data_IF_131939564235
#
_entry.id   IF_131939564235
#
_cell.length_a   1.000
_cell.length_b   1.000
_cell.length_c   1.000
_cell.angle_alpha   90.00
_cell.angle_beta   90.00
_cell.angle_gamma   90.00
#
_symmetry.space_group_name_H-M   'P 1'
#
loop_
_entity.id
_entity.type
_entity.pdbx_description
1 polymer ?
#
# COMPACT_ATOMS: atom_id res chain seq x y z
N UNK A 1 10.79 -19.98 -24.87
CA UNK A 1 12.28 -18.70 -24.94
C UNK A 1 13.23 -19.72 -24.83
N UNK A 2 14.27 -19.24 -25.73
CA UNK A 2 15.41 -20.30 -25.76
C UNK A 2 16.31 -19.90 -24.33
N UNK A 3 16.76 -20.90 -23.76
CA UNK A 3 17.55 -20.87 -22.76
C UNK A 3 18.65 -19.79 -23.07
N UNK A 4 19.61 -19.84 -23.68
CA UNK A 4 20.52 -18.68 -24.34
C UNK A 4 19.86 -16.98 -24.04
N UNK A 5 18.81 -16.79 -24.39
CA UNK A 5 18.11 -15.68 -24.23
C UNK A 5 17.61 -15.59 -22.48
N UNK A 6 17.43 -16.36 -21.99
CA UNK A 6 16.99 -16.39 -20.47
C UNK A 6 18.24 -16.17 -19.66
N UNK A 7 19.55 -17.17 -19.85
CA UNK A 7 20.33 -16.40 -19.28
C UNK A 7 21.06 -15.19 -19.85
N UNK A 8 21.00 -14.60 -20.62
CA UNK A 8 21.56 -13.21 -21.29
C UNK A 8 20.97 -12.12 -20.67
N UNK A 9 19.36 -11.87 -20.72
CA UNK A 9 18.40 -10.97 -20.16
C UNK A 9 17.89 -11.06 -19.29
N UNK A 10 17.57 -12.39 -18.66
CA UNK A 10 16.56 -12.53 -17.39
C UNK A 10 17.44 -12.53 -16.31
N UNK A 11 18.88 -13.38 -16.36
CA UNK A 11 19.89 -13.75 -15.03
C UNK A 11 18.94 -15.04 -14.82
N UNK A 12 20.13 -15.90 -14.96
CA UNK A 12 19.54 -17.52 -14.24
C UNK A 12 19.58 -17.22 -12.74
N UNK A 13 20.11 -16.34 -11.70
CA UNK A 13 19.93 -16.39 -10.72
C UNK A 13 18.14 -15.72 -10.50
N UNK A 14 18.01 -15.15 -11.09
CA UNK A 14 16.98 -14.47 -11.29
C UNK A 14 15.19 -15.78 -11.54
N UNK A 15 16.11 -16.59 -12.67
CA UNK A 15 14.87 -17.66 -13.55
C UNK A 15 15.40 -18.47 -12.65
N UNK A 16 15.95 -19.06 -11.79
CA UNK A 16 16.30 -20.32 -10.64
C UNK A 16 15.16 -19.84 -9.74
N UNK A 17 13.72 -18.92 -9.30
CA UNK A 17 13.54 -18.93 -8.82
C UNK A 17 11.93 -19.53 -9.39
N UNK A 18 11.72 -19.61 -10.46
CA UNK A 18 10.53 -20.59 -11.56
C UNK A 18 11.28 -21.90 -11.94
N UNK A 19 10.20 -22.67 -11.83
CA UNK A 19 10.21 -23.96 -12.15
C UNK A 19 10.22 -23.64 -14.35
N UNK A 20 9.62 -23.05 -14.59
CA UNK A 20 9.61 -22.77 -15.79
C UNK A 20 9.23 -22.13 -16.96
N UNK A 21 9.53 -21.60 -17.83
CA UNK A 21 9.35 -19.99 -18.59
C UNK A 21 7.41 -19.96 -18.24
N UNK A 22 6.67 -21.07 -18.21
CA UNK A 22 5.58 -21.35 -18.27
C UNK A 22 4.88 -20.45 -16.60
N UNK A 23 5.53 -20.39 -15.60
CA UNK A 23 5.77 -20.05 -14.39
C UNK A 23 6.12 -19.03 -14.05
N UNK A 24 7.52 -18.42 -14.38
CA UNK A 24 7.05 -16.95 -15.04
C UNK A 24 6.54 -16.34 -15.35
N UNK A 25 5.94 -17.01 -16.93
CA UNK A 25 5.23 -16.09 -17.41
C UNK A 25 3.69 -16.08 -16.63
N UNK A 26 3.12 -16.86 -15.93
CA UNK A 26 2.25 -17.00 -14.96
C UNK A 26 2.11 -16.00 -14.25
N UNK A 27 3.14 -16.06 -13.20
CA UNK A 27 3.85 -14.82 -12.59
C UNK A 27 3.79 -13.58 -13.09
N UNK A 28 3.85 -12.87 -14.29
CA UNK A 28 4.03 -11.96 -15.07
C UNK A 28 2.61 -11.54 -14.94
N UNK A 29 1.67 -12.66 -15.02
CA UNK A 29 0.00 -12.44 -15.53
C UNK A 29 -0.85 -11.71 -14.31
N UNK A 30 -0.25 -12.65 -12.77
CA UNK A 30 -0.38 -12.42 -11.59
C UNK A 30 -0.45 -11.03 -11.28
N UNK A 31 1.11 -10.57 -11.38
CA UNK A 31 1.20 -9.73 -11.43
C UNK A 31 0.51 -8.33 -11.91
N UNK A 32 0.53 -8.42 -13.06
CA UNK A 32 -0.07 -7.50 -14.06
C UNK A 32 -1.91 -7.02 -12.92
N UNK A 33 -2.80 -8.26 -13.12
CA UNK A 33 -3.58 -7.91 -12.52
C UNK A 33 -3.84 -7.23 -11.18
N UNK A 34 -3.07 -7.50 -10.68
CA UNK A 34 -2.40 -6.31 -8.85
C UNK A 34 -2.69 -4.99 -9.40
N UNK A 35 -2.24 -4.81 -10.69
CA UNK A 35 -2.42 -3.09 -10.86
C UNK A 35 -3.03 -2.25 -10.13
N UNK A 36 -4.42 -2.60 -11.04
CA UNK A 36 -5.23 -1.38 -10.51
C UNK A 36 -5.77 -1.93 -9.14
N UNK A 37 -6.13 -2.91 -8.65
CA UNK A 37 -6.21 -2.85 -7.51
C UNK A 37 -5.12 -2.34 -6.20
N UNK A 38 -4.16 -2.60 -6.72
CA UNK A 38 -3.14 -1.54 -5.45
C UNK A 38 -3.04 -0.51 -5.65
N UNK A 39 -3.14 0.27 -7.27
CA UNK A 39 -3.28 1.33 -7.37
C UNK A 39 -3.93 2.23 -6.74
N UNK A 40 -5.84 1.60 -6.76
CA UNK A 40 -7.17 2.28 -6.13
C UNK A 40 -6.52 2.01 -4.72
N UNK A 41 -6.60 1.25 -4.02
CA UNK A 41 -5.90 0.73 -2.48
C UNK A 41 -4.91 2.32 -2.29
N UNK A 42 -3.78 2.32 -3.00
CA UNK A 42 -2.54 3.04 -2.45
C UNK A 42 -3.26 4.95 -2.10
N UNK A 43 -4.08 5.20 -3.52
CA UNK A 43 -4.62 6.70 -3.41
C UNK A 43 -5.63 6.94 -2.16
N UNK A 44 -6.67 5.87 -2.14
CA UNK A 44 -7.69 5.90 -1.26
C UNK A 44 -6.96 5.82 0.52
N UNK A 45 -6.25 4.92 0.41
CA UNK A 45 -5.43 5.22 2.00
C UNK A 45 -5.21 6.12 2.06
N UNK A 46 -4.09 6.88 1.13
CA UNK A 46 -3.18 8.20 1.19
C UNK A 46 -4.36 9.38 1.73
N UNK A 47 -5.48 9.81 0.69
CA UNK A 47 -6.40 10.52 0.63
C UNK A 47 -7.21 10.38 1.84
N UNK A 48 -7.37 9.33 2.59
CA UNK A 48 -7.91 9.26 3.24
C UNK A 48 -7.70 9.66 4.83
N UNK A 49 -6.30 9.17 5.11
CA UNK A 49 -5.32 9.59 6.11
C UNK A 49 -5.14 10.55 6.22
N UNK A 50 -4.80 11.44 5.22
CA UNK A 50 -4.26 12.84 4.85
C UNK A 50 -5.66 13.90 5.23
N UNK A 51 -7.07 13.21 4.67
CA UNK A 51 -8.42 14.10 5.18
C UNK A 51 -8.19 13.72 6.80
N UNK A 52 -8.22 12.86 7.37
CA UNK A 52 -8.37 13.07 8.64
C UNK A 52 -7.30 13.80 9.29
N UNK A 53 -6.22 13.18 9.33
CA UNK A 53 -5.33 14.00 10.43
C UNK A 53 -5.09 15.70 9.53
N UNK A 54 -5.51 16.22 8.40
CA UNK A 54 -6.38 17.99 8.20
C UNK A 54 -6.82 18.42 8.98
N UNK A 55 -7.98 17.53 9.32
CA UNK A 55 -9.09 17.85 10.57
C UNK A 55 -9.00 17.57 11.72
N UNK A 56 -8.03 16.44 11.83
CA UNK A 56 -7.92 16.19 13.57
C UNK A 56 -6.85 16.88 14.06
N UNK A 57 -5.59 17.50 13.69
CA UNK A 57 -4.31 17.99 13.64
C UNK A 57 -4.10 19.71 12.75
N UNK A 58 -3.84 19.38 11.89
CA UNK A 58 -4.37 20.71 11.07
C UNK A 58 -4.00 20.52 9.20
N UNK A 59 -3.30 21.74 8.91
CA UNK A 59 -3.62 21.14 7.20
C UNK A 59 -2.12 20.94 7.51
N UNK A 60 -1.26 21.52 8.14
CA UNK A 60 0.35 21.10 8.09
C UNK A 60 0.37 19.84 8.88
N UNK A 61 -0.53 18.55 8.97
CA UNK A 61 0.07 17.35 10.24
C UNK A 61 1.06 16.91 9.91
N UNK A 62 1.70 16.77 8.43
CA UNK A 62 3.49 16.48 7.80
C UNK A 62 4.43 17.41 8.75
N UNK A 63 3.83 18.55 8.96
CA UNK A 63 4.90 19.00 10.13
C UNK A 63 5.26 18.96 11.15
N UNK A 64 4.00 18.64 11.69
CA UNK A 64 3.84 18.19 13.12
C UNK A 64 4.39 17.32 13.80
N UNK A 65 5.54 17.53 14.47
CA UNK A 65 6.75 17.03 15.36
C UNK A 65 6.11 16.17 16.53
N UNK A 66 5.27 16.24 17.44
CA UNK A 66 4.35 15.95 18.10
C UNK A 66 3.63 14.76 17.90
N UNK A 67 3.10 14.66 16.67
CA UNK A 67 2.58 13.44 16.25
C UNK A 67 3.23 12.83 15.38
N UNK A 68 4.37 12.98 14.68
CA UNK A 68 5.07 12.21 13.81
C UNK A 68 5.88 11.53 14.75
N UNK A 69 6.42 10.50 14.07
CA UNK A 69 7.99 9.34 14.55
C UNK A 69 8.91 9.81 13.93
N UNK A 70 10.22 10.07 14.63
CA UNK A 70 11.69 11.44 14.42
C UNK A 70 11.84 9.84 12.60
N UNK A 71 11.47 8.51 12.77
CA UNK A 71 11.54 7.82 11.38
C UNK A 71 10.41 8.33 10.03
N UNK A 72 9.36 8.97 10.66
CA UNK A 72 8.42 9.71 9.82
C UNK A 72 8.95 10.63 9.16
N UNK A 73 9.21 11.59 10.02
CA UNK A 73 9.95 13.26 9.91
C UNK A 73 11.11 12.54 9.18
N UNK A 74 11.58 11.69 9.10
CA UNK A 74 12.86 11.41 8.46
C UNK A 74 12.33 11.21 6.94
N UNK A 75 11.09 10.31 6.36
CA UNK A 75 10.38 10.12 5.28
C UNK A 75 10.18 11.31 4.72
N UNK A 76 9.90 12.36 5.70
CA UNK A 76 8.68 13.21 4.63
C UNK A 76 10.06 14.82 4.63
N UNK A 77 11.41 14.60 5.09
CA UNK A 77 12.34 15.51 4.57
C UNK A 77 13.03 14.60 2.87
N UNK A 78 12.73 12.97 3.44
CA UNK A 78 13.46 12.70 2.29
C UNK A 78 12.35 12.81 0.43
N UNK A 79 11.09 12.77 1.01
CA UNK A 79 10.24 12.89 -0.05
C UNK A 79 10.69 14.79 -0.22
N UNK A 80 10.51 15.62 0.17
CA UNK A 80 10.63 17.00 0.47
C UNK A 80 12.20 17.22 -0.60
N UNK A 81 13.36 16.49 -0.06
CA UNK A 81 14.40 16.35 -1.00
C UNK A 81 13.98 15.90 -1.97
N UNK A 82 13.67 14.78 -2.94
CA UNK A 82 13.34 14.75 -3.90
C UNK A 82 12.66 15.45 -4.94
N UNK A 83 11.46 16.01 -4.21
CA UNK A 83 10.56 17.43 -5.25
C UNK A 83 11.69 18.42 -5.33
N UNK A 84 12.38 19.00 -4.43
CA UNK A 84 13.60 19.82 -4.58
C UNK A 84 14.71 19.41 -5.66
N UNK A 85 14.87 18.39 -5.74
CA UNK A 85 16.08 18.06 -6.54
C UNK A 85 15.18 17.69 -8.33
N UNK A 86 14.23 17.65 -8.39
CA UNK A 86 12.85 17.57 -9.60
C UNK A 86 12.56 18.79 -9.80
N UNK A 87 13.04 19.77 -8.90
CA UNK A 87 12.53 21.32 -8.95
C UNK A 87 11.17 21.18 -9.23
N UNK A 88 10.57 20.39 -8.28
CA UNK A 88 8.92 20.33 -7.98
C UNK A 88 8.62 21.62 -7.20
N UNK A 89 7.06 21.92 -6.63
CA UNK A 89 6.95 22.37 -6.01
C UNK A 89 6.24 21.84 -4.70
N UNK A 90 6.94 21.99 -3.47
CA UNK A 90 7.02 21.51 -2.29
C UNK A 90 5.80 21.48 -1.52
N UNK A 91 4.45 21.34 -2.58
CA UNK A 91 3.33 21.66 -1.60
C UNK A 91 2.62 20.62 -1.16
N UNK A 92 1.93 20.48 -0.23
CA UNK A 92 1.15 19.54 0.89
C UNK A 92 1.23 18.33 0.20
N UNK A 93 0.16 18.44 -1.23
CA UNK A 93 0.09 17.31 -1.98
C UNK A 93 0.68 16.32 -2.77
N UNK A 94 2.03 17.36 -3.49
CA UNK A 94 3.18 16.62 -3.78
C UNK A 94 3.85 16.04 -3.30
N UNK A 95 3.90 16.68 -1.77
CA UNK A 95 4.43 15.98 -0.24
C UNK A 95 3.83 14.39 -0.15
N UNK A 96 3.36 14.72 -0.40
CA UNK A 96 1.93 13.47 0.15
C UNK A 96 2.12 12.31 -0.67
N UNK A 97 1.83 12.72 -1.55
CA UNK A 97 1.95 11.80 -3.13
C UNK A 97 3.27 11.71 -3.42
N UNK A 98 4.53 12.21 -3.13
CA UNK A 98 5.84 11.29 -3.16
C UNK A 98 5.93 10.20 -2.01
N UNK A 99 5.31 9.95 -1.10
CA UNK A 99 5.12 8.87 0.30
C UNK A 99 4.92 7.98 -0.52
N UNK A 100 5.59 7.05 -0.16
CA UNK A 100 5.50 5.86 -0.01
C UNK A 100 4.19 4.68 0.44
N UNK A 101 3.48 3.90 -0.16
CA UNK A 101 2.74 3.06 0.47
C UNK A 101 2.95 2.39 2.54
N UNK A 102 4.49 2.39 2.40
CA UNK A 102 5.19 1.86 3.46
C UNK A 102 5.02 3.24 4.14
N UNK A 103 4.81 4.12 4.24
CA UNK A 103 4.54 5.66 5.34
C UNK A 103 3.12 5.09 5.88
N UNK A 104 2.52 5.12 4.82
CA UNK A 104 1.15 5.36 5.50
C UNK A 104 0.68 4.02 6.13
N UNK A 105 1.01 2.89 5.72
CA UNK A 105 1.08 1.75 6.44
C UNK A 105 1.82 1.94 7.65
N UNK A 106 3.03 2.45 8.23
CA UNK A 106 3.07 2.51 9.05
C UNK A 106 3.16 3.18 10.24
N UNK A 107 1.35 3.95 10.15
CA UNK A 107 1.06 5.18 10.73
C UNK A 107 0.04 4.44 11.78
N UNK A 108 0.07 3.13 11.24
CA UNK A 108 -0.94 1.71 12.32
C UNK A 108 0.04 1.09 13.03
N UNK A 109 1.46 1.54 13.00
CA UNK A 109 2.46 0.57 13.88
C UNK A 109 2.10 1.12 15.19
N UNK A 110 2.73 0.50 16.67
CA UNK A 110 2.80 0.72 18.11
C UNK A 110 3.02 2.17 18.38
N UNK A 111 3.63 3.02 17.94
CA UNK A 111 4.33 4.60 18.06
C UNK A 111 3.04 5.30 18.30
N UNK A 112 2.38 4.83 17.05
CA UNK A 112 0.78 5.69 16.83
C UNK A 112 -0.03 5.28 17.46
N UNK A 113 0.12 4.44 18.90
CA UNK A 113 -1.07 3.83 19.00
C UNK A 113 -2.24 4.61 20.21
N UNK A 114 -1.05 5.52 20.65
CA UNK A 114 -2.06 6.50 21.67
C UNK A 114 -2.46 7.81 20.63
N UNK A 115 -2.35 8.06 19.30
CA UNK A 115 -2.22 9.01 18.43
C UNK A 115 -3.20 8.89 17.33
N UNK A 116 -3.53 7.43 17.36
CA UNK A 116 -4.71 7.14 16.10
C UNK A 116 -5.54 5.33 17.08
N UNK A 117 -6.55 5.83 17.40
CA UNK A 117 -7.42 5.21 18.25
C UNK A 117 -8.77 5.11 17.44
N UNK A 118 -9.42 4.01 17.69
CA UNK A 118 -10.38 3.26 16.72
C UNK A 118 -11.74 4.35 16.41
N UNK A 119 -11.92 5.51 17.21
CA UNK A 119 -12.49 6.43 16.18
C UNK A 119 -11.62 7.02 15.38
N UNK A 120 -10.36 7.40 15.04
CA UNK A 120 -9.77 7.73 14.48
C UNK A 120 -9.67 6.83 12.86
N UNK A 121 -9.45 5.64 13.37
CA UNK A 121 -9.85 4.43 12.45
C UNK A 121 -11.74 4.27 11.49
N UNK A 122 -12.33 4.79 12.17
CA UNK A 122 -13.85 5.18 11.68
C UNK A 122 -13.98 6.36 10.92
N UNK A 123 -12.89 7.18 10.86
CA UNK A 123 -13.21 8.43 10.23
C UNK A 123 -11.80 7.72 8.93
N UNK A 124 -11.02 7.22 8.79
CA UNK A 124 -10.08 6.45 7.67
C UNK A 124 -11.22 5.56 7.20
N UNK A 125 -11.57 4.60 7.59
CA UNK A 125 -12.37 3.64 6.65
C UNK A 125 -13.82 3.77 7.45
N UNK A 126 -14.58 4.65 6.87
CA UNK A 126 -16.23 4.65 7.26
C UNK A 126 -17.10 3.72 6.78
N UNK A 127 -16.92 2.62 6.59
CA UNK A 127 -17.34 1.28 6.69
C UNK A 127 -16.88 0.15 7.42
N UNK A 128 -15.74 0.28 8.09
CA UNK A 128 -15.62 -0.84 9.02
C UNK A 128 -16.80 -1.34 9.69
N UNK A 129 -16.87 -2.72 9.44
CA UNK A 129 -17.44 -3.57 9.87
C UNK A 129 -18.07 -3.40 11.69
N UNK A 130 -19.12 -3.50 11.84
CA UNK A 130 -19.88 -3.27 13.20
C UNK A 130 -19.35 -4.35 13.85
N UNK A 131 -18.35 -4.62 15.43
CA UNK A 131 -17.44 -5.07 16.00
C UNK A 131 -18.31 -6.99 16.15
N UNK A 132 -19.72 -6.81 16.37
CA UNK A 132 -20.23 -7.88 16.10
C UNK A 132 -20.42 -8.84 14.83
N UNK A 133 -20.01 -8.45 14.06
CA UNK A 133 -19.73 -9.02 12.62
C UNK A 133 -18.30 -9.23 12.34
N UNK A 134 -17.54 -8.47 12.68
CA UNK A 134 -16.27 -8.49 12.46
C UNK A 134 -15.45 -7.83 13.43
N UNK A 135 -14.46 -7.89 14.51
CA UNK A 135 -13.52 -7.46 15.40
C UNK A 135 -12.28 -6.87 14.84
N UNK A 136 -12.25 -5.61 14.19
CA UNK A 136 -11.15 -5.07 13.93
C UNK A 136 -10.36 -3.91 15.00
N UNK A 137 -9.16 -4.03 15.18
CA UNK A 137 -8.74 -3.36 15.30
C UNK A 137 -7.34 -2.80 14.66
N UNK A 138 -6.53 -1.66 15.79
CA UNK A 138 -5.53 -1.28 14.76
C UNK A 138 -4.37 -1.87 13.88
N UNK A 139 -4.49 -3.32 15.17
CA UNK A 139 -3.21 -4.41 14.59
C UNK A 139 -3.65 -4.97 13.89
N UNK A 140 -4.99 -5.75 13.59
CA UNK A 140 -5.21 -6.05 12.93
C UNK A 140 -5.22 -5.61 11.15
N UNK A 141 -5.93 -4.32 11.03
CA UNK A 141 -5.74 -3.45 9.88
C UNK A 141 -3.75 -3.27 9.65
N UNK A 142 -3.23 -3.24 10.32
CA UNK A 142 -1.53 -2.93 10.32
C UNK A 142 -1.43 -4.03 9.91
N UNK A 143 -1.38 -5.07 10.44
CA UNK A 143 -1.02 -6.65 9.66
C UNK A 143 -1.78 -6.79 8.23
N UNK A 144 -3.38 -6.44 7.69
CA UNK A 144 -3.75 -6.37 6.51
C UNK A 144 -2.92 -5.87 5.82
N UNK A 145 -3.06 -4.65 6.41
CA UNK A 145 -2.14 -3.37 4.98
C UNK A 145 -0.85 -3.83 4.60
N UNK A 146 0.55 -4.10 6.12
CA UNK A 146 0.97 -4.73 5.65
C UNK A 146 1.56 -5.75 4.66
N UNK A 147 0.83 -6.61 5.35
CA UNK A 147 0.86 -7.79 4.04
C UNK A 147 0.33 -7.68 2.64
N UNK A 148 -0.69 -6.58 2.18
CA UNK A 148 -0.60 -5.80 0.76
C UNK A 148 0.78 -4.92 0.87
N UNK A 149 1.33 -4.50 1.52
CA UNK A 149 2.55 -3.44 1.33
C UNK A 149 3.03 -4.52 1.05
N UNK A 150 3.89 -5.43 1.96
CA UNK A 150 4.67 -6.73 1.04
C UNK A 150 4.73 -7.53 -0.09
N UNK A 151 2.93 -7.09 -0.21
CA UNK A 151 2.29 -8.26 -1.94
C UNK A 151 2.91 -6.75 -3.03
N UNK A 152 2.71 -5.67 -2.74
CA UNK A 152 3.07 -4.45 -3.67
C UNK A 152 4.24 -4.85 -3.98
N UNK A 153 5.23 -4.31 -3.12
CA UNK A 153 6.67 -4.81 -2.79
C UNK A 153 7.09 -5.82 -3.67
N UNK A 154 6.84 -6.81 -3.88
CA UNK A 154 7.36 -8.08 -4.60
C UNK A 154 7.06 -8.29 -5.76
N UNK A 155 5.77 -7.31 -6.42
CA UNK A 155 5.04 -6.96 -8.07
C UNK A 155 5.90 -6.12 -8.35
N UNK A 156 6.14 -4.83 -7.46
CA UNK A 156 7.32 -3.87 -8.10
C UNK A 156 8.61 -3.90 -8.36
N UNK A 157 9.05 -4.91 -7.45
CA UNK A 157 10.29 -5.25 -7.80
C UNK A 157 10.75 -6.48 -8.77
N UNK A 158 9.08 -6.94 -9.15
CA UNK A 158 9.40 -8.03 -10.29
C UNK A 158 10.06 -9.51 -9.34
N UNK A 159 9.08 -9.38 -8.70
CA UNK A 159 9.66 -10.76 -7.72
C UNK A 159 8.58 -12.11 -8.28
N UNK A 160 9.13 -13.09 -7.95
CA UNK A 160 8.08 -14.18 -7.76
C UNK A 160 6.94 -14.47 -6.64
N UNK A 161 5.82 -14.02 -6.66
CA UNK A 161 4.40 -13.72 -5.87
C UNK A 161 3.41 -15.18 -6.04
N UNK A 162 3.23 -15.57 -7.25
CA UNK A 162 2.85 -16.83 -7.56
C UNK A 162 3.21 -18.46 -6.35
N UNK A 163 2.34 -19.70 -5.78
CA UNK A 163 2.72 -20.69 -5.59
C UNK A 163 3.65 -20.15 -3.96
N UNK A 164 3.43 -18.79 -3.36
CA UNK A 164 3.10 -18.57 -2.50
C UNK A 164 2.66 -18.10 -1.33
N UNK A 165 2.31 -19.24 -0.39
CA UNK A 165 1.11 -19.72 0.33
C UNK A 165 0.15 -18.57 1.29
N UNK A 166 1.74 -17.51 1.14
CA UNK A 166 0.55 -16.07 1.88
C UNK A 166 0.26 -15.18 0.95
N UNK A 167 -0.17 -15.48 -0.46
CA UNK A 167 -0.84 -14.13 -1.39
C UNK A 167 -1.71 -15.04 -2.08
N UNK A 168 -2.45 -16.18 -1.58
CA UNK A 168 -3.36 -17.04 -2.32
C UNK A 168 -4.78 -16.07 -2.00
N UNK A 169 -4.92 -15.42 -1.48
CA UNK A 169 -5.80 -14.73 -0.89
C UNK A 169 -5.75 -12.95 -0.98
N UNK A 170 -5.01 -13.15 -1.70
CA UNK A 170 -4.02 -11.18 -1.29
C UNK A 170 -5.39 -10.49 -2.05
N UNK A 171 -6.04 -10.78 -3.31
CA UNK A 171 -7.19 -9.80 -3.48
C UNK A 171 -8.42 -9.52 -3.23
N UNK A 172 -8.72 -10.75 -2.30
CA UNK A 172 -9.76 -10.73 -1.30
C UNK A 172 -9.41 -9.77 0.22
N UNK A 173 -8.22 -9.76 0.21
CA UNK A 173 -7.51 -8.75 1.05
C UNK A 173 -7.80 -7.49 0.85
N UNK A 174 -7.16 -6.80 -0.40
CA UNK A 174 -7.42 -6.09 -1.05
C UNK A 174 -8.55 -5.49 -0.89
N UNK A 175 -9.70 -6.24 -1.66
CA UNK A 175 -10.91 -5.85 -2.40
C UNK A 175 -12.01 -5.54 -0.72
N UNK A 176 -11.45 -6.37 0.44
CA UNK A 176 -12.08 -5.85 1.80
C UNK A 176 -11.92 -5.11 2.24
N UNK A 177 -10.16 -4.23 2.52
CA UNK A 177 -9.56 -2.67 2.82
C UNK A 177 -10.50 -2.00 1.88
N UNK A 178 -10.72 -1.57 0.74
CA UNK A 178 -11.59 -0.92 -0.38
C UNK A 178 -12.93 -0.81 0.03
N UNK A 179 -13.73 -2.12 0.35
CA UNK A 179 -14.85 -1.81 0.90
C UNK A 179 -15.15 -1.11 2.10
N UNK A 180 -14.04 -1.23 2.82
CA UNK A 180 -13.90 -0.30 4.20
C UNK A 180 -13.98 1.30 4.13
N UNK A 181 -13.44 1.11 3.01
CA UNK A 181 -13.59 2.85 2.74
C UNK A 181 -14.77 3.33 1.89
N UNK A 182 -15.13 2.37 0.75
CA UNK A 182 -16.84 2.61 0.40
C UNK A 182 -16.69 1.26 -1.01
N UNK A 183 -18.16 1.03 -0.54
CA UNK A 183 -18.95 0.05 -1.42
C UNK A 183 -18.56 0.77 -3.52
N UNK A 184 -18.89 1.88 -3.22
CA UNK A 184 -18.73 2.21 -4.49
C UNK A 184 -17.08 2.02 -5.11
N UNK A 185 -16.66 2.35 -4.63
CA UNK A 185 -15.29 2.15 -4.88
C UNK A 185 -14.72 0.82 -4.92
N UNK A 186 -14.80 -0.15 -4.09
CA UNK A 186 -14.90 -1.55 -4.37
C UNK A 186 -15.53 -1.96 -5.45
N UNK A 187 -16.65 -1.84 -5.94
CA UNK A 187 -17.29 -1.82 -7.28
C UNK A 187 -16.90 -1.79 -8.36
N UNK A 188 -16.22 -0.34 -8.32
CA UNK A 188 -15.47 0.56 -9.55
C UNK A 188 -14.08 -0.55 -9.91
N UNK A 189 -13.45 -0.99 -8.55
CA UNK A 189 -12.43 -1.42 -9.15
C UNK A 189 -12.01 -2.64 -9.37
N UNK A 190 -13.30 -3.89 -8.47
CA UNK A 190 -13.43 -4.88 -9.21
C UNK A 190 -14.11 -4.47 -11.05
N UNK A 191 -14.65 -4.01 -11.78
CA UNK A 191 -15.05 -3.60 -12.69
C UNK A 191 -14.20 -3.29 -13.80
N UNK A 192 -12.98 -2.38 -13.45
CA UNK A 192 -11.70 -1.92 -13.75
C UNK A 192 -10.75 -2.92 -14.14
N UNK A 193 -10.64 -3.84 -13.37
CA UNK A 193 -9.95 -4.71 -13.32
C UNK A 193 -9.70 -6.35 -13.92
N UNK A 194 -11.56 -6.71 -14.20
CA UNK A 194 -12.13 -7.61 -15.22
C UNK A 194 -11.04 -7.84 -16.89
#
# INVERSE_FOLDING_TARGET
>A
MKDSLINEFISEKRFNSYRSIEEYRANLHFSKKSYIPLSVLEIALRNSIDNHLTNKISNDWYLDETFLTQDSIQKIKQAIEVLEKRREATTKHKVIAELSLGFWVNLFKKPYDKKLRINDLKKIFPNLPNKNKKFITRDILYKELDHIRNFRNRVFHYEKVINKNNFEIIFDEIYEILKYFDTQLYSFTLKANE
#
